data_IF_539653722330
#
_entry.id   IF_539653722330
#
_cell.length_a   1.000
_cell.length_b   1.000
_cell.length_c   1.000
_cell.angle_alpha   90.00
_cell.angle_beta   90.00
_cell.angle_gamma   90.00
#
_symmetry.space_group_name_H-M   'P 1'
#
loop_
_entity.id
_entity.type
_entity.pdbx_description
1 polymer ?
#
# COMPACT_ATOMS: atom_id res chain seq x y z
N UNK A 1 22.91 20.07 40.73
CA UNK A 1 22.16 20.88 39.58
C UNK A 1 22.42 20.51 38.05
N UNK A 2 21.30 19.79 37.57
CA UNK A 2 21.20 19.49 36.22
C UNK A 2 21.57 20.31 35.45
N UNK A 3 22.17 19.97 34.34
CA UNK A 3 22.70 21.05 32.87
C UNK A 3 21.34 21.73 32.62
N UNK A 4 21.29 23.20 32.24
CA UNK A 4 20.27 24.11 31.29
C UNK A 4 19.96 23.08 30.06
N UNK A 5 18.74 22.36 29.68
CA UNK A 5 18.58 21.94 28.56
C UNK A 5 18.31 22.79 27.42
N UNK A 6 18.74 22.59 26.32
CA UNK A 6 18.47 23.44 25.04
C UNK A 6 16.73 22.47 24.46
N UNK A 7 16.72 24.59 23.86
CA UNK A 7 14.86 24.67 23.59
C UNK A 7 14.89 23.45 22.05
N UNK A 8 13.54 22.33 22.44
CA UNK A 8 13.69 21.31 21.40
C UNK A 8 13.76 20.15 21.39
N UNK A 9 14.98 20.09 22.50
CA UNK A 9 15.51 18.92 23.19
C UNK A 9 14.44 17.60 23.97
N UNK A 10 13.71 18.19 24.30
CA UNK A 10 12.76 17.65 25.23
C UNK A 10 11.23 17.83 25.12
N UNK A 11 10.24 17.30 25.40
CA UNK A 11 8.85 16.97 25.25
C UNK A 11 8.21 16.41 23.86
N UNK A 12 7.01 17.04 23.46
CA UNK A 12 6.15 16.66 22.29
C UNK A 12 7.25 16.99 21.13
N UNK A 13 8.37 17.55 21.37
CA UNK A 13 9.07 17.89 19.98
C UNK A 13 10.08 16.78 19.66
N UNK A 14 10.46 16.11 20.07
CA UNK A 14 11.15 14.56 20.23
C UNK A 14 10.12 13.65 19.24
N UNK A 15 9.48 13.36 19.94
CA UNK A 15 8.13 12.41 19.37
C UNK A 15 7.52 12.34 17.49
N UNK A 16 7.93 13.34 16.99
CA UNK A 16 7.39 13.83 15.80
C UNK A 16 8.69 13.85 14.65
N UNK A 17 8.86 13.85 13.46
CA UNK A 17 9.39 13.84 12.72
C UNK A 17 8.88 14.31 11.53
N UNK A 18 9.41 15.51 10.73
CA UNK A 18 8.51 16.04 9.49
C UNK A 18 9.00 14.89 8.43
N UNK A 19 8.43 15.02 7.17
CA UNK A 19 8.46 14.08 6.14
C UNK A 19 9.93 14.42 5.15
N UNK A 20 10.27 15.26 5.27
CA UNK A 20 11.34 15.46 4.63
C UNK A 20 12.36 14.83 5.34
N UNK A 21 12.74 15.22 6.76
CA UNK A 21 13.51 14.60 7.78
C UNK A 21 13.10 12.85 8.17
N UNK A 22 12.35 12.41 7.56
CA UNK A 22 11.91 10.91 7.70
C UNK A 22 12.16 10.27 6.29
N UNK A 23 12.38 10.85 5.28
CA UNK A 23 12.12 10.60 3.95
C UNK A 23 14.16 10.67 3.46
N UNK A 24 14.96 11.72 4.20
CA UNK A 24 16.27 11.59 4.57
C UNK A 24 16.58 10.86 5.39
N UNK A 25 15.96 10.46 6.47
CA UNK A 25 16.48 9.55 7.48
C UNK A 25 16.78 7.92 6.87
N UNK A 26 15.82 7.38 6.42
CA UNK A 26 15.18 6.60 5.71
C UNK A 26 16.14 5.96 4.02
N UNK A 27 16.85 7.19 3.69
CA UNK A 27 17.53 7.36 2.48
C UNK A 27 16.94 6.43 0.92
N UNK A 28 15.53 6.80 1.12
CA UNK A 28 14.95 6.11 0.08
C UNK A 28 14.08 7.96 -0.68
N UNK A 29 13.72 7.20 -1.70
CA UNK A 29 12.63 8.89 -2.63
C UNK A 29 11.51 8.91 -1.61
N UNK A 30 10.82 9.95 -2.35
CA UNK A 30 9.60 10.30 -1.64
C UNK A 30 8.14 9.21 -2.00
N UNK A 31 8.44 8.58 -3.48
CA UNK A 31 7.35 7.61 -3.76
C UNK A 31 7.45 6.55 -3.09
N UNK A 32 9.04 5.84 -2.99
CA UNK A 32 9.41 4.36 -2.14
C UNK A 32 8.25 4.61 -0.60
N UNK A 33 8.94 6.00 -0.13
CA UNK A 33 8.59 6.45 1.05
C UNK A 33 6.86 6.39 1.58
N UNK A 34 6.15 6.88 0.13
CA UNK A 34 4.93 6.48 0.50
C UNK A 34 4.58 5.48 -0.07
N UNK A 35 5.03 4.48 -0.92
CA UNK A 35 4.60 3.01 -0.67
C UNK A 35 5.24 2.31 0.59
N UNK A 36 6.02 2.19 1.27
CA UNK A 36 6.56 1.65 2.22
C UNK A 36 5.37 1.92 3.76
N UNK A 37 5.06 3.34 3.74
CA UNK A 37 4.15 3.54 4.36
C UNK A 37 2.53 2.97 4.24
N UNK A 38 2.55 2.62 3.56
CA UNK A 38 0.75 2.37 2.61
C UNK A 38 1.00 0.48 3.22
N UNK A 39 2.34 0.16 2.94
CA UNK A 39 2.33 -1.58 3.52
C UNK A 39 2.11 -1.50 4.70
N UNK A 40 2.90 -0.60 6.01
CA UNK A 40 3.39 -0.42 6.74
C UNK A 40 2.10 -0.47 7.34
N UNK A 41 1.15 0.24 7.25
CA UNK A 41 -0.26 1.33 7.78
C UNK A 41 0.87 2.53 8.70
N UNK A 42 1.51 3.05 8.35
CA UNK A 42 1.84 4.18 8.60
C UNK A 42 1.46 5.86 8.29
N UNK A 43 0.79 6.12 9.17
CA UNK A 43 -0.27 7.70 8.95
C UNK A 43 0.44 8.97 9.00
N UNK A 44 0.67 9.64 8.50
CA UNK A 44 0.64 11.12 9.05
C UNK A 44 -0.39 11.52 10.53
N UNK A 45 0.34 12.31 11.53
CA UNK A 45 -0.42 12.38 12.45
C UNK A 45 0.09 13.96 12.57
N UNK A 46 -1.56 14.76 13.39
CA UNK A 46 -0.99 15.75 13.79
C UNK A 46 -0.61 16.31 15.25
N UNK A 47 -0.09 17.08 15.16
CA UNK A 47 0.88 17.34 16.61
C UNK A 47 -0.06 18.01 17.72
N UNK A 48 -0.46 18.13 18.76
CA UNK A 48 -1.28 19.11 19.00
C UNK A 48 -0.88 20.35 19.23
N UNK A 49 0.55 20.95 19.20
CA UNK A 49 1.25 21.73 19.19
C UNK A 49 1.87 21.91 18.60
N UNK A 50 1.75 22.64 16.98
CA UNK A 50 2.00 22.96 16.06
C UNK A 50 3.38 23.45 15.89
N UNK A 51 3.57 25.06 16.45
CA UNK A 51 4.28 25.65 16.94
C UNK A 51 5.24 25.36 17.73
N UNK A 52 5.46 24.47 18.46
CA UNK A 52 6.30 24.14 19.09
C UNK A 52 7.30 22.94 18.72
N UNK A 53 6.34 21.95 17.80
CA UNK A 53 6.94 20.89 16.98
C UNK A 53 7.87 22.00 15.64
N UNK A 54 7.18 22.68 15.09
CA UNK A 54 7.70 23.43 14.12
C UNK A 54 8.71 24.01 13.90
N UNK A 55 9.39 23.91 15.39
CA UNK A 55 10.39 24.99 15.90
C UNK A 55 10.17 26.48 15.50
N UNK A 56 8.86 27.28 15.69
CA UNK A 56 8.25 28.07 15.41
C UNK A 56 7.55 28.76 14.25
N UNK A 57 7.79 27.25 13.41
CA UNK A 57 7.11 27.62 11.77
C UNK A 57 5.59 27.60 12.25
N UNK A 58 4.71 27.98 11.97
CA UNK A 58 3.42 27.71 11.31
C UNK A 58 2.86 27.07 9.80
N UNK A 59 4.04 26.64 9.28
CA UNK A 59 3.44 26.51 7.91
C UNK A 59 3.10 24.72 7.99
N UNK A 60 2.27 24.18 7.23
CA UNK A 60 1.53 23.77 7.20
C UNK A 60 2.52 22.22 6.78
N UNK A 61 2.89 21.55 7.66
CA UNK A 61 3.76 20.06 7.56
C UNK A 61 3.22 18.84 8.12
N UNK A 62 3.49 17.98 7.19
CA UNK A 62 3.41 16.48 7.78
C UNK A 62 4.10 15.95 8.47
N UNK A 63 3.52 15.59 9.86
CA UNK A 63 4.19 14.66 10.68
C UNK A 63 4.04 13.40 11.10
N UNK A 64 5.25 12.24 11.11
CA UNK A 64 5.29 11.19 11.76
C UNK A 64 5.33 10.98 13.08
N UNK A 65 5.11 9.87 13.52
CA UNK A 65 5.84 9.38 15.09
C UNK A 65 7.50 9.09 14.61
N UNK A 66 8.19 9.55 15.45
CA UNK A 66 9.74 8.96 15.03
C UNK A 66 10.06 7.27 16.10
N UNK A 67 8.87 6.82 16.56
CA UNK A 67 9.07 5.74 16.67
C UNK A 67 8.39 4.52 15.72
N UNK A 68 7.74 5.00 15.21
CA UNK A 68 7.19 4.37 13.47
C UNK A 68 8.55 4.53 12.62
N UNK A 69 8.99 6.02 12.03
CA UNK A 69 9.77 6.03 11.39
C UNK A 69 11.42 4.96 12.03
N UNK A 70 11.90 4.51 13.23
CA UNK A 70 12.26 4.19 13.70
C UNK A 70 12.43 2.74 13.95
N UNK A 71 11.04 2.28 13.26
CA UNK A 71 10.17 0.60 13.37
C UNK A 71 10.68 0.68 11.91
N UNK A 72 10.18 1.29 10.69
CA UNK A 72 10.76 1.41 9.89
C UNK A 72 11.97 1.15 9.29
N UNK A 73 13.13 1.75 10.03
CA UNK A 73 14.44 1.03 9.88
C UNK A 73 14.94 0.24 9.84
N UNK A 74 14.30 -0.83 10.67
CA UNK A 74 14.37 -2.54 10.60
C UNK A 74 13.98 -3.15 9.67
N UNK A 75 13.47 -2.72 8.75
CA UNK A 75 12.23 -3.41 7.77
C UNK A 75 13.12 -4.06 6.50
N UNK A 76 12.20 -5.21 6.06
CA UNK A 76 13.29 -5.96 4.83
C UNK A 76 13.11 -5.00 3.56
N UNK A 77 11.73 -5.09 3.21
CA UNK A 77 11.55 -4.38 2.25
C UNK A 77 12.23 -3.10 1.80
N UNK A 78 12.61 -2.00 3.27
CA UNK A 78 13.47 -1.00 2.91
C UNK A 78 14.74 -1.43 2.31
N UNK A 79 15.08 -2.57 2.47
CA UNK A 79 16.90 -2.88 1.55
C UNK A 79 16.36 -2.82 0.34
N UNK A 80 15.34 -3.73 -0.13
CA UNK A 80 15.01 -3.90 -1.58
C UNK A 80 14.71 -2.71 -2.40
N UNK A 81 14.13 -2.05 -1.77
CA UNK A 81 13.47 -0.57 -1.77
C UNK A 81 14.63 0.74 -2.38
N UNK A 82 16.05 0.43 -1.79
CA UNK A 82 16.90 0.91 -1.65
C UNK A 82 17.97 0.25 -2.93
N UNK A 83 17.62 -0.94 -3.40
CA UNK A 83 18.30 -1.74 -4.21
C UNK A 83 17.73 -1.58 -5.49
N UNK A 84 16.26 -0.82 -5.48
CA UNK A 84 15.67 -0.82 -6.83
C UNK A 84 15.77 0.54 -7.27
N UNK A 85 16.19 1.24 -6.09
CA UNK A 85 16.78 2.63 -6.32
C UNK A 85 18.15 3.05 -6.74
N UNK A 86 19.23 2.20 -6.60
CA UNK A 86 20.28 2.27 -6.97
C UNK A 86 20.03 1.15 -8.44
N UNK A 87 19.03 0.62 -8.73
CA UNK A 87 18.50 0.02 -9.72
C UNK A 87 17.90 0.30 -10.98
N UNK A 88 17.21 1.64 -10.88
CA UNK A 88 16.91 2.41 -11.45
C UNK A 88 17.72 3.53 -11.85
N UNK A 89 19.15 3.96 -11.30
CA UNK A 89 19.97 4.87 -11.45
C UNK A 89 20.88 4.22 -12.00
N UNK A 90 21.49 3.02 -12.02
CA UNK A 90 21.91 1.86 -13.53
C UNK A 90 21.02 1.92 -14.64
N UNK A 91 20.07 1.35 -14.79
CA UNK A 91 19.77 1.32 -15.51
C UNK A 91 19.25 3.24 -16.10
N UNK A 92 18.71 4.04 -15.94
CA UNK A 92 18.99 5.03 -16.71
C UNK A 92 20.68 5.67 -16.99
N UNK A 93 21.73 5.11 -16.51
CA UNK A 93 22.75 5.58 -17.35
C UNK A 93 22.80 4.33 -18.14
N UNK A 94 22.68 3.39 -18.21
CA UNK A 94 23.14 1.88 -19.31
C UNK A 94 21.86 2.72 -20.79
N UNK A 95 21.00 3.15 -20.48
CA UNK A 95 20.41 3.96 -21.43
C UNK A 95 20.78 5.28 -21.93
N UNK A 96 21.70 6.07 -20.99
CA UNK A 96 21.85 7.21 -21.48
C UNK A 96 23.01 7.02 -22.43
N UNK A 97 23.62 6.17 -21.97
CA UNK A 97 25.22 5.51 -22.94
C UNK A 97 24.84 4.55 -23.90
N UNK A 98 23.46 4.55 -24.32
CA UNK A 98 22.28 3.38 -25.67
C UNK A 98 23.54 2.29 -25.21
N UNK A 99 23.92 1.81 -24.56
CA UNK A 99 24.44 0.06 -23.81
C UNK A 99 23.08 -0.71 -23.55
N UNK A 100 22.18 -0.73 -25.16
CA UNK A 100 21.10 -2.02 -25.03
C UNK A 100 21.10 -3.14 -23.57
N UNK A 101 21.89 -3.73 -25.00
CA UNK A 101 22.39 -5.27 -24.28
C UNK A 101 22.68 -5.29 -22.46
N UNK A 102 23.21 -4.86 -22.23
CA UNK A 102 23.52 -4.31 -20.70
C UNK A 102 21.95 -3.71 -19.76
N UNK A 103 21.47 -3.09 -20.52
CA UNK A 103 20.02 -2.62 -20.11
C UNK A 103 18.77 -3.86 -19.92
N UNK A 104 19.07 -5.08 -21.13
CA UNK A 104 17.87 -5.86 -21.34
C UNK A 104 18.30 -6.91 -19.83
N UNK A 105 20.14 -7.04 -19.55
CA UNK A 105 20.23 -7.95 -18.81
C UNK A 105 19.69 -7.55 -17.51
N UNK A 106 19.90 -6.37 -17.50
CA UNK A 106 19.65 -5.75 -15.75
C UNK A 106 18.30 -5.59 -16.02
N UNK A 107 17.21 -5.29 -16.64
CA UNK A 107 15.96 -5.67 -16.59
C UNK A 107 15.61 -6.91 -16.50
N UNK A 108 16.12 -7.82 -16.43
CA UNK A 108 15.76 -9.42 -15.81
C UNK A 108 16.47 -9.54 -14.32
N UNK A 109 17.28 -8.62 -14.27
CA UNK A 109 18.07 -8.84 -12.87
C UNK A 109 17.50 -7.88 -11.83
N UNK A 110 16.01 -7.50 -12.25
CA UNK A 110 14.73 -6.69 -11.31
C UNK A 110 14.91 -6.83 -10.07
N UNK A 111 15.32 -6.07 -8.86
CA UNK A 111 14.70 -6.28 -7.48
C UNK A 111 13.18 -6.59 -7.28
N UNK A 112 12.88 -7.92 -6.97
CA UNK A 112 11.59 -7.89 -6.55
C UNK A 112 11.33 -8.05 -5.26
N UNK A 113 10.27 -7.66 -4.49
CA UNK A 113 10.05 -7.81 -2.98
C UNK A 113 8.70 -8.40 -2.50
N UNK A 114 8.94 -9.54 -1.92
CA UNK A 114 7.59 -10.25 -1.09
C UNK A 114 6.90 -9.18 0.24
N UNK A 115 5.51 -9.60 0.39
CA UNK A 115 4.61 -8.81 0.90
C UNK A 115 4.39 -9.76 2.61
N UNK A 116 4.95 -10.98 2.35
CA UNK A 116 4.20 -12.14 3.06
C UNK A 116 4.77 -12.26 4.70
N UNK A 117 5.64 -11.34 4.84
CA UNK A 117 5.81 -11.30 6.36
C UNK A 117 5.06 -10.18 6.90
N UNK A 118 5.02 -8.91 6.57
CA UNK A 118 4.15 -7.75 6.36
C UNK A 118 2.53 -8.27 6.25
N UNK A 119 2.13 -9.55 5.79
CA UNK A 119 0.78 -9.80 5.64
C UNK A 119 0.68 -10.72 7.48
N UNK A 120 1.53 -11.88 7.13
CA UNK A 120 1.43 -12.23 8.71
C UNK A 120 1.92 -11.77 9.37
N UNK A 121 2.22 -10.61 10.16
CA UNK A 121 2.56 -9.26 11.05
C UNK A 121 1.32 -8.48 11.35
N UNK A 122 0.36 -8.47 9.96
CA UNK A 122 -0.98 -7.82 10.32
C UNK A 122 -1.80 -8.65 10.82
N UNK A 123 -1.46 -9.68 10.31
CA UNK A 123 -2.97 -11.00 10.77
C UNK A 123 -2.30 -12.18 10.55
N UNK A 124 -2.39 -12.15 12.42
CA UNK A 124 -1.38 -13.07 13.08
C UNK A 124 -2.79 -14.77 12.93
N UNK A 125 -4.11 -13.70 12.78
CA UNK A 125 -4.48 -15.29 12.45
C UNK A 125 -5.62 -14.93 11.05
N UNK A 126 -6.39 -16.28 10.66
CA UNK A 126 -6.93 -16.18 9.60
C UNK A 126 -7.78 -15.94 9.68
N UNK A 127 -8.94 -15.86 10.71
CA UNK A 127 -10.04 -14.82 11.29
C UNK A 127 -9.80 -13.26 11.27
N UNK A 128 -8.68 -12.82 11.51
CA UNK A 128 -8.16 -11.29 11.39
C UNK A 128 -7.93 -10.81 10.80
N UNK A 129 -7.65 -11.91 9.11
CA UNK A 129 -7.54 -11.55 8.02
C UNK A 129 -9.10 -11.11 7.21
N UNK A 130 -9.67 -12.44 7.54
CA UNK A 130 -11.29 -12.23 7.33
C UNK A 130 -12.00 -10.73 7.28
N UNK A 131 -11.80 -10.28 9.04
CA UNK A 131 -12.06 -9.23 9.27
C UNK A 131 -12.20 -7.60 8.32
N UNK A 132 -10.61 -8.02 7.80
CA UNK A 132 -10.35 -6.83 6.95
C UNK A 132 -10.10 -7.36 5.08
N UNK A 133 -11.39 -8.25 5.03
CA UNK A 133 -11.14 -8.79 4.10
C UNK A 133 -12.64 -8.22 3.01
N UNK A 134 -13.33 -7.43 3.63
CA UNK A 134 -14.45 -6.43 2.87
C UNK A 134 -13.80 -5.50 2.13
N UNK A 135 -13.07 -4.50 2.49
CA UNK A 135 -12.01 -3.51 1.75
C UNK A 135 -11.22 -4.25 0.64
N UNK A 136 -10.48 -5.12 0.73
CA UNK A 136 -10.21 -5.98 -0.43
C UNK A 136 -10.57 -6.18 -1.21
N UNK A 137 -11.71 -7.17 -1.36
CA UNK A 137 -12.74 -7.37 -2.08
C UNK A 137 -13.71 -6.35 -3.20
N UNK A 138 -13.85 -5.53 -2.25
CA UNK A 138 -14.58 -4.28 -2.74
C UNK A 138 -13.49 -3.68 -3.73
N UNK A 139 -12.04 -3.21 -3.13
CA UNK A 139 -10.87 -3.01 -4.61
C UNK A 139 -10.79 -4.11 -5.62
N UNK A 140 -10.52 -5.24 -5.53
CA UNK A 140 -10.53 -6.13 -6.37
C UNK A 140 -11.97 -5.82 -7.61
N UNK A 141 -13.09 -5.86 -6.86
CA UNK A 141 -14.03 -6.22 -7.96
C UNK A 141 -13.77 -4.78 -8.69
N UNK A 142 -13.93 -3.23 -8.04
CA UNK A 142 -13.73 -1.96 -8.75
C UNK A 142 -12.61 -2.75 -9.54
N UNK A 143 -11.33 -2.97 -9.50
CA UNK A 143 -9.89 -2.92 -10.75
C UNK A 143 -10.81 -4.21 -11.63
N UNK A 144 -11.37 -4.73 -11.34
CA UNK A 144 -11.80 -5.38 -12.22
C UNK A 144 -12.88 -5.10 -13.36
N UNK A 145 -13.46 -4.32 -12.90
CA UNK A 145 -14.26 -3.58 -13.97
C UNK A 145 -13.71 -2.69 -14.80
N UNK A 146 -12.33 -1.97 -14.54
CA UNK A 146 -11.70 -1.13 -14.87
C UNK A 146 -11.07 -1.00 -16.00
N UNK A 147 -10.65 -0.42 -17.03
CA UNK A 147 -9.80 -0.52 -18.76
C UNK A 147 -8.61 -0.68 -18.40
N UNK A 148 -7.78 -1.13 -18.95
CA UNK A 148 -6.12 -1.08 -18.49
C UNK A 148 -5.81 0.68 -19.06
N UNK A 149 -5.34 1.17 -18.54
CA UNK A 149 -4.40 2.77 -19.05
C UNK A 149 -3.23 2.45 -18.56
N UNK A 150 -2.26 3.72 -19.18
CA UNK A 150 -0.94 3.82 -19.00
C UNK A 150 -0.32 3.47 -17.18
N UNK A 151 -1.69 4.29 -16.52
CA UNK A 151 -1.07 4.09 -15.40
C UNK A 151 -1.70 2.57 -14.82
N UNK A 152 -2.21 1.52 -14.78
CA UNK A 152 -2.88 0.24 -14.32
C UNK A 152 -2.34 -0.69 -15.45
N UNK A 153 -1.63 -1.08 -15.43
CA UNK A 153 -1.01 -1.98 -16.16
C UNK A 153 -2.11 -3.48 -16.46
N UNK A 154 -2.02 -3.78 -17.67
CA UNK A 154 -3.21 -4.90 -17.92
C UNK A 154 -2.86 -6.17 -17.06
N UNK A 155 -1.85 -6.60 -16.76
CA UNK A 155 -1.32 -7.87 -15.49
C UNK A 155 -2.45 -7.69 -14.73
N UNK A 156 -2.32 -6.47 -13.91
CA UNK A 156 -3.25 -6.17 -12.54
C UNK A 156 -4.62 -6.48 -12.87
N UNK A 157 -5.28 -5.99 -13.56
CA UNK A 157 -6.58 -6.16 -14.28
C UNK A 157 -6.68 -7.69 -14.61
N UNK A 158 -5.71 -8.45 -15.30
CA UNK A 158 -6.20 -9.69 -15.47
C UNK A 158 -6.61 -10.38 -14.06
N UNK A 159 -5.36 -10.13 -13.41
CA UNK A 159 -4.99 -10.65 -12.11
C UNK A 159 -6.32 -10.80 -11.10
N UNK A 160 -7.28 -9.26 -10.68
CA UNK A 160 -8.02 -8.73 -10.23
C UNK A 160 -9.64 -9.43 -11.04
N UNK A 161 -9.64 -9.93 -11.98
CA UNK A 161 -10.52 -10.12 -12.55
C UNK A 161 -10.51 -11.74 -12.13
N UNK A 162 -9.57 -12.56 -12.63
CA UNK A 162 -9.39 -13.50 -12.13
C UNK A 162 -9.57 -14.32 -10.52
N UNK A 163 -8.85 -13.61 -9.75
CA UNK A 163 -9.30 -13.66 -8.47
C UNK A 163 -11.53 -13.04 -7.85
N UNK A 164 -11.58 -12.14 -8.33
CA UNK A 164 -12.67 -11.91 -8.56
C UNK A 164 -13.91 -13.26 -8.90
N UNK A 165 -13.17 -14.38 -9.89
CA UNK A 165 -14.13 -15.38 -10.37
C UNK A 165 -14.24 -15.92 -9.71
N UNK A 166 -12.76 -16.72 -9.10
CA UNK A 166 -12.21 -17.03 -7.95
C UNK A 166 -13.17 -17.48 -7.00
N UNK A 167 -13.23 -16.43 -5.76
CA UNK A 167 -14.16 -15.42 -4.97
C UNK A 167 -15.38 -15.83 -5.03
N UNK A 168 -16.16 -15.35 -6.18
CA UNK A 168 -17.93 -15.54 -6.22
C UNK A 168 -17.52 -17.33 -6.75
N UNK A 169 -17.47 -18.12 -7.21
CA UNK A 169 -17.18 -19.44 -7.25
C UNK A 169 -17.22 -20.30 -6.31
N UNK A 170 -16.45 -19.52 -5.44
CA UNK A 170 -16.14 -20.00 -3.76
C UNK A 170 -17.15 -19.96 -3.12
N UNK A 171 -18.03 -18.71 -3.28
CA UNK A 171 -19.22 -17.90 -2.79
C UNK A 171 -20.63 -19.01 -2.99
N UNK A 172 -20.30 -19.10 -4.06
CA UNK A 172 -21.59 -20.57 -4.81
C UNK A 172 -21.92 -21.36 -4.30
N UNK A 173 -20.30 -22.31 -4.83
CA UNK A 173 -20.08 -23.50 -4.30
C UNK A 173 -20.32 -23.83 -2.70
N UNK A 174 -19.93 -22.49 -1.95
CA UNK A 174 -19.93 -22.63 -0.26
C UNK A 174 -21.64 -22.37 0.26
N UNK A 175 -22.17 -22.12 -0.44
CA UNK A 175 -23.73 -21.73 -0.38
C UNK A 175 -23.95 -20.44 0.31
N UNK A 176 -22.98 -19.60 0.69
CA UNK A 176 -22.81 -18.38 1.68
C UNK A 176 -22.93 -17.10 1.92
N UNK A 177 -23.98 -17.24 0.88
CA UNK A 177 -24.45 -15.69 0.51
C UNK A 177 -25.93 -15.34 1.65
N UNK A 178 -25.79 -14.71 2.32
CA UNK A 178 -27.04 -14.06 3.03
C UNK A 178 -27.79 -12.73 3.04
N UNK A 179 -27.20 -12.37 2.57
CA UNK A 179 -27.90 -11.21 2.08
C UNK A 179 -27.42 -9.94 0.38
N UNK A 180 -28.44 -9.87 0.08
CA UNK A 180 -27.84 -8.86 -1.12
C UNK A 180 -28.89 -7.29 -1.29
N UNK A 181 -28.57 -6.21 -1.56
CA UNK A 181 -29.13 -5.31 -1.76
C UNK A 181 -28.65 -4.38 -2.68
N UNK A 182 -29.25 -3.77 -4.02
CA UNK A 182 -29.34 -3.27 -4.63
C UNK A 182 -29.35 -1.71 -4.94
N UNK A 183 -28.29 -0.87 -4.87
CA UNK A 183 -27.76 0.31 -4.73
C UNK A 183 -27.59 0.89 -5.87
N UNK A 184 -27.60 2.49 -5.94
CA UNK A 184 -27.23 3.32 -7.07
C UNK A 184 -25.94 2.90 -7.13
N UNK A 185 -24.71 3.02 -6.45
CA UNK A 185 -23.56 2.88 -6.45
C UNK A 185 -23.18 1.66 -6.95
N UNK A 186 -24.28 0.88 -6.74
CA UNK A 186 -23.65 -1.00 -7.18
C UNK A 186 -24.16 -1.82 -6.68
N UNK A 187 -24.32 -3.23 -6.54
CA UNK A 187 -24.91 -4.73 -5.93
C UNK A 187 -23.96 -4.45 -4.39
N UNK A 188 -24.51 -4.77 -3.01
CA UNK A 188 -23.74 -5.00 -1.83
C UNK A 188 -24.30 -6.56 -1.65
N UNK A 189 -23.11 -7.58 -1.55
CA UNK A 189 -23.46 -8.91 -1.27
C UNK A 189 -22.98 -9.03 0.32
N UNK A 190 -23.65 -10.01 1.21
CA UNK A 190 -23.31 -10.17 2.56
C UNK A 190 -23.19 -11.82 2.17
N UNK A 191 -22.42 -12.42 2.71
CA UNK A 191 -21.71 -13.81 2.83
C UNK A 191 -21.31 -14.16 4.03
N UNK A 192 -21.46 -15.41 4.38
CA UNK A 192 -20.90 -15.63 5.80
C UNK A 192 -19.68 -16.63 5.84
N UNK A 193 -18.60 -16.49 5.92
CA UNK A 193 -17.51 -17.05 5.87
C UNK A 193 -16.84 -17.41 7.33
N UNK A 194 -16.60 -18.96 7.61
CA UNK A 194 -16.19 -18.85 9.05
C UNK A 194 -16.72 -18.26 10.09
N UNK A 195 -18.11 -18.24 10.56
CA UNK A 195 -18.81 -17.25 11.27
C UNK A 195 -18.48 -15.66 11.22
N UNK A 196 -17.96 -15.20 10.42
CA UNK A 196 -17.38 -13.69 10.07
C UNK A 196 -18.78 -13.71 9.07
N UNK A 197 -19.33 -12.24 9.15
CA UNK A 197 -20.14 -11.54 8.00
C UNK A 197 -19.17 -10.64 7.34
N UNK A 198 -19.21 -10.74 6.06
CA UNK A 198 -17.82 -10.28 4.91
C UNK A 198 -19.02 -9.65 4.32
N UNK A 199 -19.18 -8.39 3.94
CA UNK A 199 -19.67 -7.23 2.69
C UNK A 199 -19.10 -6.56 1.91
N UNK A 200 -19.26 -6.68 0.67
CA UNK A 200 -18.57 -5.98 -0.32
C UNK A 200 -19.55 -5.99 -1.53
N UNK A 201 -18.74 -4.64 -2.18
CA UNK A 201 -19.48 -4.03 -3.53
C UNK A 201 -19.47 -4.02 -4.69
N UNK A 202 -20.11 -4.95 -5.50
CA UNK A 202 -19.47 -4.99 -7.09
C UNK A 202 -20.23 -3.74 -8.26
N UNK A 203 -19.82 -3.13 -8.58
CA UNK A 203 -20.00 -1.83 -9.07
C UNK A 203 -20.51 -2.22 -10.73
N UNK A 204 -22.02 -1.89 -10.75
CA UNK A 204 -22.38 -2.41 -12.12
C UNK A 204 -21.29 -2.26 -13.26
N UNK A 205 -21.80 -3.18 -13.95
CA UNK A 205 -20.75 -2.79 -15.46
C UNK A 205 -21.25 -2.05 -16.55
N UNK A 206 -20.73 -0.81 -16.38
CA UNK A 206 -21.17 0.97 -17.45
C UNK A 206 -19.70 1.00 -17.90
N UNK A 207 -19.63 1.35 -19.04
CA UNK A 207 -18.31 1.96 -19.53
C UNK A 207 -18.37 3.67 -18.95
N UNK A 208 -17.18 3.31 -17.74
CA UNK A 208 -17.04 4.77 -16.88
C UNK A 208 -15.77 5.41 -17.67
N UNK A 209 -15.92 6.46 -18.43
CA UNK A 209 -14.83 6.89 -18.71
C UNK A 209 -14.24 7.64 -17.60
N UNK A 210 -12.99 6.94 -17.08
CA UNK A 210 -12.00 7.26 -15.79
C UNK A 210 -11.23 8.19 -15.75
N UNK A 211 -11.91 9.35 -15.53
CA UNK A 211 -11.11 10.79 -15.15
C UNK A 211 -10.78 10.19 -14.02
N UNK A 212 -9.24 10.11 -13.78
CA UNK A 212 -7.96 9.88 -13.14
C UNK A 212 -7.21 10.88 -12.44
N UNK A 213 -8.06 11.30 -11.75
CA UNK A 213 -6.96 12.28 -11.03
C UNK A 213 -6.30 11.73 -10.29
N UNK A 214 -5.01 12.51 -9.34
CA UNK A 214 -3.44 11.69 -8.90
C UNK A 214 -2.97 10.90 -7.82
N UNK A 215 -4.05 10.18 -7.34
CA UNK A 215 -4.51 9.42 -6.24
C UNK A 215 -4.08 7.83 -6.91
N UNK A 216 -3.83 7.87 -7.80
CA UNK A 216 -2.89 6.31 -8.56
C UNK A 216 -2.57 5.22 -8.04
N UNK A 217 -1.06 6.02 -7.63
CA UNK A 217 -0.54 5.41 -6.87
C UNK A 217 -0.53 5.24 -5.56
N UNK A 218 -1.16 5.81 -4.60
CA UNK A 218 -1.60 5.22 -3.50
C UNK A 218 -2.22 4.19 -3.58
N UNK A 219 -3.64 4.28 -4.68
CA UNK A 219 -4.34 2.34 -4.88
C UNK A 219 -3.55 1.77 -5.16
N UNK A 220 -2.31 2.05 -6.58
CA UNK A 220 -1.95 0.75 -6.80
C UNK A 220 -1.28 0.41 -5.63
N UNK A 221 -0.58 0.78 -5.01
CA UNK A 221 0.33 0.33 -3.52
C UNK A 221 -0.74 -0.65 -2.70
N UNK A 222 -1.77 0.31 -2.83
CA UNK A 222 -3.01 -0.99 -1.96
C UNK A 222 -3.65 -2.04 -2.34
N UNK A 223 -3.65 -2.02 -4.13
CA UNK A 223 -4.29 -2.96 -4.72
C UNK A 223 -2.91 -4.39 -4.92
N UNK A 224 -1.67 -3.40 -4.79
CA UNK A 224 -0.84 -4.62 -4.54
C UNK A 224 -0.37 -5.10 -3.03
N UNK A 225 -0.70 -5.00 -2.32
CA UNK A 225 -1.24 -5.31 -1.49
C UNK A 225 -2.00 -6.08 -0.74
N UNK A 226 -3.24 -6.05 -1.84
CA UNK A 226 -4.61 -6.82 -1.61
C UNK A 226 -4.67 -7.91 -2.44
N UNK A 227 -4.00 -7.80 -3.75
CA UNK A 227 -3.35 -8.93 -4.64
C UNK A 227 -2.49 -9.97 -3.62
N UNK A 228 -1.42 -9.34 -3.45
CA UNK A 228 -0.51 -10.28 -2.64
C UNK A 228 -1.53 -11.00 -1.36
N UNK A 229 -2.27 -10.38 -0.89
CA UNK A 229 -3.02 -11.40 0.32
C UNK A 229 -4.07 -12.23 -0.41
N UNK A 230 -4.55 -12.19 -1.76
CA UNK A 230 -5.27 -13.32 -3.01
C UNK A 230 -3.97 -14.24 -3.53
N UNK A 231 -3.25 -14.01 -3.20
CA UNK A 231 -2.40 -14.85 -4.14
C UNK A 231 -1.69 -15.98 -3.76
N UNK A 232 -2.17 -15.87 -2.21
CA UNK A 232 -1.13 -16.95 -1.28
C UNK A 232 -1.70 -18.18 -1.57
N UNK A 233 -2.03 -18.93 -2.81
CA UNK A 233 -2.20 -20.32 -3.47
C UNK A 233 -1.65 -20.84 -3.92
N UNK A 234 -0.34 -20.93 -4.19
CA UNK A 234 0.45 -21.97 -4.49
C UNK A 234 1.57 -22.41 -3.96
N UNK A 235 1.78 -22.44 -2.72
CA UNK A 235 3.09 -22.64 -1.95
C UNK A 235 2.64 -23.10 -0.33
N UNK A 236 1.35 -23.46 -0.10
CA UNK A 236 1.16 -24.69 0.75
C UNK A 236 0.15 -26.06 0.13
#
# INVERSE_FOLDING_TARGET
MGKKQKKGEKGAVTNFITRTQAVKKLQISLAHFRRLCILKGIYPREPKNKKKVGKGSTAPKTYYYRKDIQFLLHEPVLHTLREQKIFARKLSKAIAKREWSQAKNLEESKPEYTLDHIIRERYPTFVDALRDLDDALSMVFLFATLPATDKIKSEHVRQCQRLSAEFQHYVMVSRSLRKVFLSIKGIYYQAEIKGQQITWIVPYQFSQHVRLPCLIVSLKARAEHDISIGSHRRRL
#
